data_IF_128375802949
#
_entry.id   IF_128375802949
#
_cell.length_a   1.000
_cell.length_b   1.000
_cell.length_c   1.000
_cell.angle_alpha   90.00
_cell.angle_beta   90.00
_cell.angle_gamma   90.00
#
_symmetry.space_group_name_H-M   'P 1'
#
loop_
_entity.id
_entity.type
_entity.pdbx_description
1 polymer ?
#
# COMPACT_ATOMS: atom_id res chain seq x y z
N UNK A 1 -57.03 -20.53 42.64
CA UNK A 1 -56.39 -18.63 42.39
C UNK A 1 -55.45 -18.67 42.29
N UNK A 2 -54.35 -19.04 43.85
CA UNK A 2 -53.10 -18.70 44.12
C UNK A 2 -52.37 -19.22 43.35
N UNK A 3 -52.45 -20.67 42.47
CA UNK A 3 -51.45 -20.80 41.38
C UNK A 3 -51.18 -20.05 40.35
N UNK A 4 -52.29 -19.79 39.44
CA UNK A 4 -52.60 -18.44 38.59
C UNK A 4 -51.45 -17.12 39.21
N UNK A 5 -51.50 -16.81 40.99
CA UNK A 5 -51.04 -15.55 40.74
C UNK A 5 -49.42 -16.08 40.70
N UNK A 6 -49.20 -17.33 41.14
CA UNK A 6 -47.47 -17.58 41.36
C UNK A 6 -47.45 -17.77 39.98
N UNK A 7 -47.46 -18.08 39.11
CA UNK A 7 -47.25 -18.28 37.62
C UNK A 7 -46.88 -17.03 37.33
N UNK A 8 -47.99 -15.68 37.15
CA UNK A 8 -47.97 -14.35 37.09
C UNK A 8 -46.25 -14.07 37.22
N UNK A 9 -45.73 -14.30 38.40
CA UNK A 9 -45.09 -13.50 39.43
C UNK A 9 -43.92 -14.49 38.38
N UNK A 10 -43.94 -15.42 38.13
CA UNK A 10 -42.75 -16.19 38.08
C UNK A 10 -42.72 -16.03 36.39
N UNK A 11 -43.55 -15.89 35.78
CA UNK A 11 -42.93 -15.04 34.02
C UNK A 11 -42.85 -13.68 34.74
N UNK A 12 -43.11 -13.19 34.80
CA UNK A 12 -42.36 -11.47 35.16
C UNK A 12 -41.30 -11.32 35.37
N UNK A 13 -40.42 -12.18 36.48
CA UNK A 13 -39.11 -12.37 37.06
C UNK A 13 -38.86 -13.06 36.12
N UNK A 14 -38.89 -13.97 35.17
CA UNK A 14 -38.19 -14.31 33.81
C UNK A 14 -38.04 -13.41 33.10
N UNK A 15 -38.81 -12.65 33.03
CA UNK A 15 -39.31 -11.54 31.75
C UNK A 15 -37.63 -10.66 32.17
N UNK A 16 -37.93 -9.93 33.29
CA UNK A 16 -37.05 -9.09 33.95
C UNK A 16 -35.45 -10.28 33.60
N UNK A 17 -35.37 -11.09 34.40
CA UNK A 17 -33.86 -11.53 34.02
C UNK A 17 -33.36 -11.88 32.54
N UNK A 18 -34.73 -12.31 31.28
CA UNK A 18 -34.54 -12.05 30.14
C UNK A 18 -34.02 -10.63 30.20
N UNK A 19 -34.39 -9.67 30.57
CA UNK A 19 -34.07 -8.22 29.68
C UNK A 19 -32.87 -7.52 30.19
N UNK A 20 -32.67 -8.09 31.52
CA UNK A 20 -31.14 -7.41 32.48
C UNK A 20 -30.05 -8.46 31.38
N UNK A 21 -30.25 -9.35 31.16
CA UNK A 21 -28.97 -10.67 30.34
C UNK A 21 -29.21 -9.56 28.60
N UNK A 22 -30.01 -9.46 28.19
CA UNK A 22 -30.32 -8.54 26.88
C UNK A 22 -29.38 -7.54 26.86
N UNK A 23 -29.96 -6.54 28.03
CA UNK A 23 -29.12 -5.25 28.28
C UNK A 23 -28.00 -5.57 28.27
N UNK A 24 -27.26 -6.23 28.73
CA UNK A 24 -25.82 -6.81 29.12
C UNK A 24 -25.17 -7.20 27.98
N UNK A 25 -25.87 -8.20 27.16
CA UNK A 25 -24.89 -7.95 25.89
C UNK A 25 -25.45 -6.96 24.54
N UNK A 26 -26.44 -6.59 24.75
CA UNK A 26 -25.92 -5.08 24.08
C UNK A 26 -24.98 -4.09 24.91
N UNK A 27 -24.50 -4.06 25.87
CA UNK A 27 -23.55 -3.08 26.26
C UNK A 27 -22.28 -3.51 25.76
N UNK A 28 -22.17 -5.46 25.75
CA UNK A 28 -20.84 -6.11 25.61
C UNK A 28 -20.90 -5.46 23.85
N UNK A 29 -21.83 -5.89 22.98
CA UNK A 29 -21.44 -5.64 21.98
C UNK A 29 -21.23 -4.05 21.77
N UNK A 30 -21.92 -3.10 22.36
CA UNK A 30 -21.20 -1.37 21.90
C UNK A 30 -19.72 -1.34 22.06
N UNK A 31 -19.39 -1.97 23.13
CA UNK A 31 -18.41 -1.86 23.57
C UNK A 31 -16.87 -2.81 22.65
N UNK A 32 -17.48 -4.57 22.25
CA UNK A 32 -16.77 -4.92 21.24
C UNK A 32 -16.76 -3.91 20.31
N UNK A 33 -17.67 -3.28 19.42
CA UNK A 33 -17.84 -2.60 18.20
C UNK A 33 -16.81 -1.44 17.98
N UNK A 34 -16.73 -1.05 19.52
CA UNK A 34 -15.88 0.38 19.40
C UNK A 34 -14.06 -0.36 19.48
N UNK A 35 -13.62 -1.74 20.57
CA UNK A 35 -12.48 -2.26 20.11
C UNK A 35 -11.92 -2.60 19.12
N UNK A 36 -13.09 -3.07 18.14
CA UNK A 36 -12.88 -3.27 16.77
C UNK A 36 -12.45 -1.94 15.84
N UNK A 37 -13.43 -1.44 16.11
CA UNK A 37 -12.67 0.16 15.15
C UNK A 37 -11.52 0.74 15.88
N UNK A 38 -10.84 0.62 16.87
CA UNK A 38 -10.05 0.85 17.41
C UNK A 38 -8.71 0.13 17.02
N UNK A 39 -8.85 -1.53 17.03
CA UNK A 39 -7.90 -2.51 16.30
C UNK A 39 -7.99 -2.07 14.90
N UNK A 40 -8.86 -2.13 14.30
CA UNK A 40 -9.16 -1.83 12.58
C UNK A 40 -8.02 -0.18 12.41
N UNK A 41 -8.20 0.87 12.74
CA UNK A 41 -7.49 1.85 13.16
C UNK A 41 -5.80 1.79 13.46
N UNK A 42 -5.16 0.87 14.14
CA UNK A 42 -4.29 0.93 15.00
C UNK A 42 -3.74 -0.20 13.76
N UNK A 43 -4.49 -1.14 12.95
CA UNK A 43 -3.67 -2.15 12.06
C UNK A 43 -3.67 -1.33 10.65
N UNK A 44 -4.64 0.01 10.24
CA UNK A 44 -4.28 0.40 8.99
C UNK A 44 -3.35 1.29 9.46
N UNK A 45 -2.30 2.12 10.55
CA UNK A 45 -1.80 2.54 10.94
C UNK A 45 -0.47 1.91 11.19
N UNK A 46 -0.50 0.69 11.34
CA UNK A 46 0.47 -0.44 11.29
C UNK A 46 1.15 -0.38 9.97
N UNK A 47 0.21 -1.10 9.16
CA UNK A 47 0.79 -0.98 7.75
C UNK A 47 1.03 0.01 7.09
N UNK A 48 0.52 1.27 7.40
CA UNK A 48 1.26 2.70 6.68
C UNK A 48 2.77 2.87 7.26
N UNK A 49 3.00 2.39 8.86
CA UNK A 49 4.42 2.50 9.02
C UNK A 49 5.32 1.56 8.37
N UNK A 50 4.44 0.12 7.80
CA UNK A 50 5.86 -0.48 7.65
C UNK A 50 6.04 -0.04 5.99
N UNK A 51 4.78 0.24 5.74
CA UNK A 51 5.44 0.51 4.15
C UNK A 51 6.37 1.61 4.04
N UNK A 52 6.10 2.83 4.81
CA UNK A 52 6.93 3.92 4.97
C UNK A 52 8.58 3.06 5.47
N UNK A 53 8.62 2.50 6.19
CA UNK A 53 9.97 2.17 6.50
C UNK A 53 10.58 0.92 5.73
N UNK A 54 9.79 0.32 5.18
CA UNK A 54 10.17 -0.39 3.69
C UNK A 54 10.76 0.58 2.49
N UNK A 55 9.98 1.51 2.25
CA UNK A 55 10.25 2.19 1.40
C UNK A 55 11.86 3.45 2.03
N UNK A 56 11.82 3.52 3.04
CA UNK A 56 13.06 4.32 3.91
C UNK A 56 14.37 3.05 3.71
N UNK A 57 14.12 2.06 3.54
CA UNK A 57 14.69 0.80 3.91
C UNK A 57 15.35 0.89 2.68
N UNK A 58 14.49 0.84 1.26
CA UNK A 58 15.44 0.64 -0.43
C UNK A 58 15.75 2.25 -0.46
N UNK A 59 15.67 3.04 -0.17
CA UNK A 59 16.56 4.43 -0.28
C UNK A 59 18.10 3.96 0.67
N UNK A 60 17.85 3.81 1.88
CA UNK A 60 18.91 3.41 2.78
C UNK A 60 20.44 2.60 2.16
N UNK A 61 19.51 1.48 1.59
CA UNK A 61 20.26 0.59 0.73
C UNK A 61 21.32 0.59 -0.14
N UNK A 62 20.20 1.64 -1.14
CA UNK A 62 21.01 2.75 -2.23
C UNK A 62 21.94 3.29 -2.16
N UNK A 63 21.70 4.23 -1.02
CA UNK A 63 22.58 5.12 -0.06
C UNK A 63 24.42 4.48 0.14
N UNK A 64 23.65 3.12 1.22
CA UNK A 64 24.98 2.89 1.61
C UNK A 64 25.56 1.55 1.37
N UNK A 65 25.11 0.78 0.26
CA UNK A 65 25.86 -0.31 -0.56
C UNK A 65 26.64 0.70 -1.82
N UNK A 66 27.63 1.03 -1.44
CA UNK A 66 28.85 1.46 -3.06
C UNK A 66 29.07 0.87 -4.12
N UNK A 67 28.13 -0.23 -4.20
CA UNK A 67 28.29 -0.95 -5.24
C UNK A 67 26.62 -1.20 -5.94
N UNK A 68 25.87 -0.81 -5.21
CA UNK A 68 24.27 -0.90 -5.50
C UNK A 68 24.25 0.64 -6.41
N UNK A 69 24.88 1.83 -5.58
CA UNK A 69 24.67 3.13 -5.58
C UNK A 69 26.03 3.06 -6.99
N UNK A 70 26.86 2.77 -7.08
CA UNK A 70 27.52 2.86 -8.35
C UNK A 70 26.84 2.66 -9.77
N UNK A 71 25.96 1.29 -9.86
CA UNK A 71 25.74 0.20 -10.53
C UNK A 71 24.30 1.09 -11.01
N UNK A 72 23.14 1.96 -9.87
CA UNK A 72 22.58 2.63 -9.89
C UNK A 72 22.69 4.21 -10.83
N UNK A 73 23.43 4.75 -10.73
CA UNK A 73 24.25 5.86 -11.47
C UNK A 73 24.78 5.53 -12.27
N UNK A 74 25.40 4.19 -12.89
CA UNK A 74 25.92 3.88 -14.52
C UNK A 74 24.93 3.41 -14.99
N UNK A 75 23.74 2.89 -15.01
CA UNK A 75 22.82 2.62 -15.71
C UNK A 75 21.75 3.87 -15.58
N UNK A 76 21.87 4.58 -14.85
CA UNK A 76 20.27 5.85 -14.61
C UNK A 76 20.80 6.85 -15.53
N UNK A 77 22.03 6.83 -15.95
CA UNK A 77 22.44 7.89 -15.96
C UNK A 77 22.96 7.31 -17.98
N UNK A 78 23.08 6.44 -18.41
CA UNK A 78 22.78 5.50 -19.71
C UNK A 78 24.27 6.12 -20.11
N UNK A 79 25.49 6.59 -19.63
CA UNK A 79 26.66 7.19 -19.55
C UNK A 79 27.63 5.96 -20.44
N UNK A 80 27.62 4.42 -19.43
CA UNK A 80 28.80 3.70 -20.10
C UNK A 80 27.61 2.52 -20.30
N UNK A 81 28.30 1.78 -21.08
CA UNK A 81 27.88 0.29 -21.11
C UNK A 81 27.98 -0.98 -20.04
N UNK A 82 27.13 -0.94 -18.86
CA UNK A 82 26.93 -1.33 -17.49
C UNK A 82 27.17 -2.89 -17.97
N UNK A 83 27.91 -3.43 -17.05
CA UNK A 83 28.13 -4.92 -16.90
C UNK A 83 26.63 -5.83 -16.55
N UNK A 84 26.65 -7.25 -16.60
CA UNK A 84 25.48 -7.53 -16.37
C UNK A 84 25.42 -7.87 -15.24
N UNK A 85 26.34 -7.33 -14.17
CA UNK A 85 25.74 -7.74 -12.92
C UNK A 85 25.82 -6.50 -12.35
N UNK A 86 26.10 -5.10 -13.27
CA UNK A 86 25.82 -3.60 -12.79
C UNK A 86 24.34 -3.62 -13.24
N UNK A 87 23.99 -4.28 -14.19
CA UNK A 87 22.27 -4.20 -14.93
C UNK A 87 21.59 -4.76 -13.79
N UNK A 88 21.77 -6.29 -13.59
CA UNK A 88 21.05 -7.16 -12.50
C UNK A 88 20.69 -6.09 -11.06
N UNK A 89 21.30 -5.90 -10.42
CA UNK A 89 21.68 -4.83 -9.35
C UNK A 89 20.73 -3.64 -9.55
N UNK A 90 20.55 -2.88 -10.65
CA UNK A 90 19.95 -2.02 -11.27
C UNK A 90 18.34 -2.35 -11.09
N UNK A 91 18.25 -3.95 -12.12
CA UNK A 91 16.90 -3.59 -12.58
C UNK A 91 16.09 -4.14 -11.54
N UNK A 92 16.67 -5.44 -10.37
CA UNK A 92 16.26 -5.06 -9.24
C UNK A 92 16.03 -4.41 -7.89
N UNK A 93 16.78 -3.64 -7.98
CA UNK A 93 16.21 -2.41 -7.36
C UNK A 93 15.15 -1.42 -7.52
N UNK A 94 15.18 -1.13 -9.02
CA UNK A 94 13.66 -1.14 -9.80
C UNK A 94 12.82 -1.71 -9.67
N UNK A 95 13.20 -3.14 -9.65
CA UNK A 95 11.34 -3.91 -9.60
C UNK A 95 11.24 -4.00 -7.85
N UNK A 96 11.65 -4.04 -6.58
CA UNK A 96 11.90 -3.87 -5.66
C UNK A 96 11.01 -2.49 -5.01
N UNK A 97 11.35 -1.23 -5.79
CA UNK A 97 11.06 -0.32 -5.85
C UNK A 97 9.22 0.32 -6.13
N UNK A 98 9.25 -0.46 -7.61
CA UNK A 98 7.47 -0.58 -8.23
C UNK A 98 6.92 -1.52 -7.22
N UNK A 99 7.55 -2.20 -6.94
CA UNK A 99 6.84 -3.06 -6.00
C UNK A 99 6.52 -2.24 -4.65
N UNK A 100 7.04 -1.80 -4.34
CA UNK A 100 6.86 -0.40 -2.96
C UNK A 100 5.70 0.45 -3.49
N UNK A 101 5.71 1.05 -4.26
CA UNK A 101 4.57 1.85 -4.89
C UNK A 101 3.29 0.84 -5.31
N UNK A 102 3.49 0.06 -5.52
CA UNK A 102 2.50 -0.74 -5.57
C UNK A 102 1.47 -0.89 -4.46
N UNK A 103 2.37 -1.56 -3.50
CA UNK A 103 1.65 -1.86 -2.40
C UNK A 103 1.46 -0.71 -1.17
N UNK A 104 2.01 0.70 -1.41
CA UNK A 104 1.35 1.73 -1.00
C UNK A 104 0.26 2.51 -2.33
N UNK A 105 0.04 2.04 -2.96
CA UNK A 105 -0.91 2.25 -3.23
C UNK A 105 -2.41 1.39 -3.28
N UNK A 106 -2.32 0.29 -2.69
CA UNK A 106 -3.45 -0.64 -2.66
C UNK A 106 -3.56 -0.53 -1.25
N UNK A 107 -2.72 0.07 -0.54
CA UNK A 107 -2.83 0.49 1.39
C UNK A 107 -3.70 1.44 1.42
N UNK A 108 -3.98 2.48 0.00
CA UNK A 108 -4.56 3.77 0.07
C UNK A 108 -3.94 4.61 0.33
N UNK A 109 -2.56 4.53 0.50
CA UNK A 109 -1.66 5.72 1.09
C UNK A 109 -1.96 7.33 0.96
N UNK A 110 -1.92 8.06 1.59
CA UNK A 110 -2.53 9.68 1.77
C UNK A 110 -3.46 9.35 0.60
N UNK A 111 -4.81 8.73 1.00
CA UNK A 111 -5.85 8.54 0.43
C UNK A 111 -6.06 8.71 -0.90
N UNK A 112 -4.84 7.97 -1.83
CA UNK A 112 -4.57 7.65 -3.11
C UNK A 112 -4.62 9.10 -3.79
N UNK A 113 -3.44 10.09 -2.87
CA UNK A 113 -3.52 11.85 -3.57
C UNK A 113 -2.66 11.19 -4.71
N UNK A 114 -3.12 12.11 -6.10
CA UNK A 114 -2.75 11.73 -7.22
C UNK A 114 -1.54 12.58 -7.43
N UNK A 115 -1.14 13.37 -7.09
CA UNK A 115 0.32 14.49 -7.11
C UNK A 115 1.19 13.68 -5.92
N UNK A 116 0.70 13.13 -5.05
CA UNK A 116 1.89 12.28 -4.44
C UNK A 116 2.22 11.02 -5.23
N UNK A 117 1.62 10.23 -5.90
CA UNK A 117 1.95 9.06 -6.65
C UNK A 117 2.56 9.49 -7.95
N UNK A 118 1.82 10.56 -8.56
CA UNK A 118 2.36 11.50 -9.86
C UNK A 118 4.37 11.52 -9.18
N UNK A 119 4.44 12.13 -7.51
CA UNK A 119 5.50 12.49 -7.54
C UNK A 119 7.11 11.17 -7.16
N UNK A 120 6.00 10.13 -6.89
CA UNK A 120 6.74 8.72 -6.58
C UNK A 120 7.22 8.11 -8.19
N UNK A 121 6.33 8.40 -9.19
CA UNK A 121 6.67 7.81 -10.40
C UNK A 121 7.52 8.83 -10.78
N UNK A 122 7.56 10.00 -10.74
CA UNK A 122 8.77 10.99 -11.28
C UNK A 122 10.04 10.24 -10.81
N UNK A 123 10.09 10.20 -9.42
CA UNK A 123 11.28 9.65 -8.83
C UNK A 123 11.79 7.88 -9.22
N UNK A 124 11.06 7.48 -9.49
CA UNK A 124 10.79 6.57 -10.22
C UNK A 124 11.28 6.19 -12.05
N UNK A 125 11.20 7.31 -12.16
CA UNK A 125 11.64 8.32 -13.50
C UNK A 125 12.28 9.06 -14.11
N UNK A 126 13.41 9.40 -13.19
CA UNK A 126 14.02 10.61 -12.94
C UNK A 126 15.62 10.37 -14.32
N UNK A 127 15.87 9.11 -14.18
CA UNK A 127 16.74 9.13 -15.38
C UNK A 127 16.51 8.42 -16.29
N UNK A 128 17.51 8.44 -17.51
CA UNK A 128 17.36 8.00 -18.71
C UNK A 128 17.45 6.46 -18.81
N UNK A 129 17.80 5.62 -17.72
CA UNK A 129 17.57 4.21 -17.46
C UNK A 129 16.50 3.82 -17.13
N UNK A 130 15.94 4.87 -15.58
CA UNK A 130 14.75 5.00 -15.10
C UNK A 130 13.50 4.85 -16.34
N UNK A 131 13.40 5.55 -16.55
CA UNK A 131 12.31 5.53 -17.86
C UNK A 131 12.56 4.17 -18.95
N UNK A 132 13.59 4.08 -19.00
CA UNK A 132 13.93 2.96 -19.76
C UNK A 132 13.31 1.34 -18.92
N UNK A 133 13.66 1.31 -17.64
CA UNK A 133 12.81 0.44 -17.06
C UNK A 133 11.54 0.50 -17.06
N UNK A 134 11.06 1.66 -16.92
CA UNK A 134 9.28 1.75 -16.89
C UNK A 134 8.63 1.27 -17.99
N UNK A 135 9.46 1.89 -19.49
CA UNK A 135 9.24 0.93 -20.74
C UNK A 135 9.07 -0.42 -20.88
N UNK A 136 10.04 -1.18 -20.25
CA UNK A 136 10.53 -2.30 -20.16
C UNK A 136 9.62 -3.48 -19.23
N UNK A 137 9.68 -2.77 -18.02
CA UNK A 137 9.28 -3.53 -17.25
C UNK A 137 8.52 -2.81 -16.08
N UNK A 138 8.55 -1.61 -15.40
CA UNK A 138 7.36 -1.08 -14.82
C UNK A 138 6.43 -0.82 -15.18
N UNK A 139 5.91 -0.72 -16.00
CA UNK A 139 4.75 -0.90 -17.35
C UNK A 139 4.22 -2.28 -16.61
N UNK A 140 4.63 -3.37 -17.28
CA UNK A 140 3.93 -4.41 -17.38
C UNK A 140 3.92 -5.35 -16.15
N UNK A 141 4.61 -4.77 -14.70
CA UNK A 141 4.54 -4.74 -13.82
C UNK A 141 2.74 -4.68 -13.13
N UNK A 142 3.32 -3.18 -13.12
CA UNK A 142 2.32 -2.07 -12.59
C UNK A 142 0.38 -3.04 -13.57
N UNK A 143 0.57 -3.04 -14.83
CA UNK A 143 -0.70 -2.87 -16.03
C UNK A 143 -0.62 -4.43 -16.39
N UNK A 144 -0.18 -5.27 -16.24
CA UNK A 144 -0.13 -6.62 -16.84
C UNK A 144 -0.23 -7.56 -15.48
N UNK A 145 0.59 -7.46 -14.71
CA UNK A 145 0.59 -8.48 -13.39
C UNK A 145 -0.12 -7.86 -12.33
N UNK A 146 -0.48 -6.72 -11.99
CA UNK A 146 -1.29 -6.33 -10.97
C UNK A 146 -2.46 -5.53 -11.42
N UNK A 147 -2.98 -5.28 -12.96
CA UNK A 147 -3.96 -4.57 -13.20
C UNK A 147 -4.57 -3.48 -12.84
N UNK A 148 -3.32 -2.43 -12.36
CA UNK A 148 -3.78 -0.67 -12.12
C UNK A 148 -3.99 -0.09 -13.14
N UNK A 149 -4.75 -0.30 -13.90
CA UNK A 149 -4.88 1.02 -15.43
C UNK A 149 -4.70 2.40 -14.75
N UNK A 150 -5.43 2.83 -13.69
CA UNK A 150 -5.02 3.81 -13.44
C UNK A 150 -3.68 4.19 -12.93
N UNK A 151 -2.67 3.83 -12.26
CA UNK A 151 -0.98 3.63 -11.93
C UNK A 151 -0.36 3.84 -13.52
N UNK A 152 -0.85 2.84 -14.29
CA UNK A 152 -0.41 2.70 -15.69
C UNK A 152 -0.80 4.27 -16.35
N UNK A 153 -1.77 4.90 -16.25
CA UNK A 153 -2.22 5.87 -16.92
C UNK A 153 -1.54 7.04 -16.23
N UNK A 154 -1.18 7.28 -14.84
CA UNK A 154 -0.69 8.28 -14.46
C UNK A 154 1.06 7.90 -15.06
N UNK A 155 1.63 6.54 -15.10
CA UNK A 155 2.95 6.56 -15.37
C UNK A 155 3.57 6.84 -16.91
N UNK A 156 2.04 7.02 -17.93
CA UNK A 156 2.51 7.15 -18.93
C UNK A 156 2.44 8.69 -18.99
N UNK A 157 1.48 9.56 -18.03
CA UNK A 157 1.57 11.23 -18.24
C UNK A 157 2.61 11.14 -17.79
N UNK A 158 3.04 10.48 -16.93
CA UNK A 158 4.74 11.17 -16.10
C UNK A 158 5.61 11.21 -16.96
N UNK A 159 5.53 9.41 -17.83
CA UNK A 159 6.70 9.39 -18.83
C UNK A 159 6.48 10.34 -19.86
N UNK A 160 5.29 10.61 -20.46
CA UNK A 160 5.28 12.10 -21.05
C UNK A 160 5.85 13.49 -20.36
N UNK A 161 5.80 13.64 -19.79
CA UNK A 161 6.30 14.62 -18.89
C UNK A 161 7.71 14.92 -18.36
N UNK A 162 8.51 14.17 -18.32
CA UNK A 162 10.10 14.20 -18.33
C UNK A 162 10.17 13.73 -19.54
N UNK A 163 9.39 13.00 -20.73
CA UNK A 163 10.67 12.69 -21.91
C UNK A 163 10.10 13.49 -22.71
N UNK A 164 9.13 14.66 -23.06
CA UNK A 164 8.44 15.19 -24.01
C UNK A 164 7.95 14.85 -25.09
N UNK A 165 7.28 13.48 -24.60
CA UNK A 165 7.23 12.87 -25.83
C UNK A 165 6.50 11.26 -25.60
N UNK A 166 4.99 10.82 -26.07
CA UNK A 166 4.50 10.04 -25.47
C UNK A 166 4.97 8.39 -25.41
N UNK A 167 4.69 7.61 -24.38
CA UNK A 167 4.88 6.23 -24.70
C UNK A 167 5.01 5.42 -25.70
N UNK A 168 5.98 4.96 -26.32
CA UNK A 168 5.74 3.97 -27.42
C UNK A 168 4.90 2.86 -27.65
N UNK A 169 4.06 2.93 -28.67
CA UNK A 169 3.29 2.05 -28.76
C UNK A 169 3.92 0.56 -28.81
#
# INVERSE_FOLDING_TARGET
METALIVAIAQIATGMATLVVALFLAAQLLIQKRQLEIAHQDSVRELGFAARTRNEELILARLTDKSLLKSYLKVGAGLETPSDEETHQFMNYMRLSYLQMINEWRLGVNDKNVEYFKGRLGVLMGSIGERRYYLTNGKIIVGTVFGLSDLVNLGDMVYEELQGRPVPA
#
